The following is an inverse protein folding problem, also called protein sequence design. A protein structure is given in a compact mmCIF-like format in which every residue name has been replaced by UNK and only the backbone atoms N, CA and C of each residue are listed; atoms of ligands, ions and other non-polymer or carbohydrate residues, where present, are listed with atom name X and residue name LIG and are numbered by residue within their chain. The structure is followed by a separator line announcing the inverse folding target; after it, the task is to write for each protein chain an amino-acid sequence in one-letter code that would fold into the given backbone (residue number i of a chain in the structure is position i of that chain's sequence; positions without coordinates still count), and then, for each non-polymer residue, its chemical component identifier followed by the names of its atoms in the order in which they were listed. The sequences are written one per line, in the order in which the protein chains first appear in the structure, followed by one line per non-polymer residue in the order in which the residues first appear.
data_IF_016792019940
#
_entry.id   IF_016792019940
#
_cell.length_a   1.000
_cell.length_b   1.000
_cell.length_c   1.000
_cell.angle_alpha   90.00
_cell.angle_beta   90.00
_cell.angle_gamma   90.00
#
_symmetry.space_group_name_H-M   'P 1'
#
loop_
_entity.id
_entity.type
_entity.pdbx_description
1 polymer ?
#
# COMPACT_ATOMS: atom_id res chain seq x y z
N UNK A 1 -16.00 17.46 38.20
CA UNK A 1 -15.11 16.54 37.86
C UNK A 1 -14.22 16.98 36.96
N UNK A 2 -13.07 16.85 36.87
CA UNK A 2 -12.05 17.56 36.84
C UNK A 2 -10.84 16.75 35.26
N UNK A 3 -10.40 17.33 34.52
CA UNK A 3 -9.74 16.93 33.49
C UNK A 3 -8.57 15.98 34.14
N UNK A 4 -8.16 14.81 33.21
CA UNK A 4 -6.98 13.94 34.05
C UNK A 4 -5.70 14.53 33.69
N UNK A 5 -5.79 15.20 32.81
CA UNK A 5 -4.42 16.03 32.32
C UNK A 5 -4.24 17.38 32.60
N UNK A 6 -5.43 18.07 33.05
CA UNK A 6 -4.53 19.76 33.14
C UNK A 6 -5.94 19.84 34.60
N UNK A 7 -6.01 18.70 35.07
CA UNK A 7 -6.68 19.18 36.29
C UNK A 7 -7.60 20.59 36.58
N UNK A 8 -8.45 20.93 35.64
CA UNK A 8 -9.36 21.89 35.16
C UNK A 8 -10.80 21.18 35.15
N UNK A 9 -12.18 22.15 35.66
CA UNK A 9 -13.12 21.61 35.26
C UNK A 9 -13.74 21.58 33.78
N UNK A 10 -14.06 20.17 33.72
CA UNK A 10 -15.30 20.34 32.32
C UNK A 10 -16.36 21.10 32.22
N UNK A 11 -16.10 21.58 31.05
CA UNK A 11 -17.67 22.33 30.21
C UNK A 11 -18.04 22.24 29.51
N UNK A 12 -19.12 23.10 28.97
CA UNK A 12 -19.77 22.21 27.58
C UNK A 12 -19.01 23.17 26.24
N UNK A 13 -18.42 23.83 26.60
CA UNK A 13 -17.19 25.12 25.23
C UNK A 13 -16.12 24.43 24.81
N UNK A 14 -15.30 24.69 25.62
CA UNK A 14 -14.27 24.35 25.28
C UNK A 14 -13.34 23.29 25.96
N UNK A 15 -13.83 22.83 27.22
CA UNK A 15 -13.22 21.58 27.59
C UNK A 15 -14.32 20.97 28.13
N UNK A 16 -14.64 20.31 26.78
CA UNK A 16 -16.30 19.04 26.48
C UNK A 16 -14.81 17.90 27.46
N UNK A 17 -16.32 17.15 27.96
CA UNK A 17 -15.00 15.77 28.68
C UNK A 17 -15.72 14.48 27.54
N UNK A 18 -14.17 14.10 27.08
CA UNK A 18 -14.10 12.93 26.59
C UNK A 18 -13.10 11.83 27.08
N UNK A 19 -14.85 10.86 27.01
CA UNK A 19 -14.11 9.28 27.89
C UNK A 19 -13.46 8.16 26.77
N UNK A 20 -12.89 7.44 27.44
CA UNK A 20 -12.03 6.62 26.41
C UNK A 20 -13.70 5.46 26.89
N UNK A 21 -13.47 4.73 25.32
CA UNK A 21 -14.73 3.89 25.97
C UNK A 21 -13.51 2.21 25.95
N UNK A 22 -12.65 1.97 26.41
CA UNK A 22 -11.77 1.24 26.73
C UNK A 22 -11.21 1.19 28.03
N UNK A 23 -11.23 2.45 28.99
CA UNK A 23 -10.64 2.27 30.16
C UNK A 23 -11.34 3.78 31.18
N UNK A 24 -11.53 3.95 32.20
CA UNK A 24 -12.00 5.06 32.75
C UNK A 24 -11.29 6.41 32.92
N UNK A 25 -9.83 6.66 31.91
CA UNK A 25 -9.74 7.51 31.40
C UNK A 25 -10.35 8.76 30.96
N UNK A 26 -10.31 10.24 30.98
CA UNK A 26 -10.88 10.92 30.73
C UNK A 26 -10.56 12.19 30.98
N UNK A 27 -9.92 12.58 29.53
CA UNK A 27 -9.69 14.27 29.49
C UNK A 27 -10.51 15.34 28.67
N UNK A 28 -10.27 16.67 28.75
CA UNK A 28 -10.57 17.55 27.98
C UNK A 28 -10.75 17.59 26.43
N UNK A 29 -11.75 18.14 25.41
CA UNK A 29 -11.75 18.02 24.59
C UNK A 29 -9.90 18.57 23.87
N UNK A 30 -9.73 19.82 24.80
CA UNK A 30 -8.39 20.76 24.42
C UNK A 30 -7.06 19.81 24.72
N UNK A 31 -7.04 19.53 25.57
CA UNK A 31 -5.93 18.23 26.01
C UNK A 31 -5.67 16.99 25.17
N UNK A 32 -6.76 16.56 24.52
CA UNK A 32 -7.18 15.18 23.78
C UNK A 32 -6.77 15.98 22.01
N UNK A 33 -7.26 16.86 21.74
CA UNK A 33 -6.74 17.50 20.64
C UNK A 33 -5.50 17.93 20.37
N UNK A 34 -4.60 18.60 21.73
CA UNK A 34 -3.19 18.77 21.43
C UNK A 34 -2.33 17.72 21.55
N UNK A 35 -2.97 16.61 22.13
CA UNK A 35 -1.90 15.29 22.11
C UNK A 35 -2.28 14.65 20.80
N UNK A 36 -3.42 14.87 20.07
CA UNK A 36 -3.64 13.60 19.03
C UNK A 36 -2.61 14.48 17.53
N UNK A 37 -2.80 16.02 17.78
CA UNK A 37 -1.61 16.55 16.45
C UNK A 37 -0.46 16.76 17.26
N UNK A 38 0.07 16.16 18.24
CA UNK A 38 1.56 16.37 18.61
C UNK A 38 2.11 14.86 18.36
N UNK A 39 1.37 13.63 19.17
CA UNK A 39 1.74 12.28 18.75
C UNK A 39 1.70 12.15 16.81
N UNK A 40 2.72 11.10 16.85
CA UNK A 40 3.40 10.77 15.21
C UNK A 40 2.64 9.03 15.40
N UNK A 41 2.00 8.62 16.11
CA UNK A 41 0.83 7.78 16.07
C UNK A 41 -0.84 7.95 15.71
N UNK A 42 -1.78 6.93 15.10
CA UNK A 42 -2.95 6.82 14.90
C UNK A 42 -3.46 7.08 16.06
N UNK A 43 -4.57 7.87 16.14
CA UNK A 43 -5.44 8.11 17.09
C UNK A 43 -5.58 6.73 17.96
N UNK A 44 -5.41 7.67 19.43
CA UNK A 44 -5.43 6.57 20.53
C UNK A 44 -5.67 7.12 21.31
N UNK A 45 -6.27 6.28 22.93
CA UNK A 45 -6.21 6.85 24.27
C UNK A 45 -4.71 7.36 24.83
N UNK A 46 -4.54 8.32 25.35
CA UNK A 46 -3.39 8.90 26.29
C UNK A 46 -2.80 7.86 27.31
N UNK A 47 -4.36 7.34 28.01
CA UNK A 47 -3.54 6.45 29.31
C UNK A 47 -3.49 4.77 28.14
N UNK A 48 -4.67 4.09 28.12
CA UNK A 48 -4.24 2.59 27.55
C UNK A 48 -4.05 2.28 26.29
N UNK A 49 -3.94 3.82 25.49
CA UNK A 49 -2.79 3.11 23.95
C UNK A 49 -4.07 2.29 23.18
N UNK A 50 -4.79 1.75 23.49
CA UNK A 50 -5.93 1.34 22.71
C UNK A 50 -6.33 2.49 21.36
N UNK A 51 -6.64 2.13 20.31
CA UNK A 51 -6.63 2.85 18.94
C UNK A 51 -8.08 2.93 19.18
N UNK A 52 -8.51 4.95 18.54
CA UNK A 52 -9.24 5.02 18.68
C UNK A 52 -10.26 5.25 17.27
N UNK A 53 -11.27 4.53 16.73
CA UNK A 53 -11.94 4.53 15.54
C UNK A 53 -12.29 6.06 14.82
N UNK A 54 -12.41 6.33 13.72
CA UNK A 54 -13.16 7.06 13.42
C UNK A 54 -14.22 7.48 13.92
N UNK A 55 -14.86 6.35 14.18
CA UNK A 55 -16.63 6.88 15.03
C UNK A 55 -16.20 7.84 16.62
N UNK A 56 -15.72 7.00 16.66
CA UNK A 56 -15.24 7.39 18.11
C UNK A 56 -14.67 9.03 18.11
N UNK A 57 -14.09 9.40 16.69
CA UNK A 57 -13.47 10.96 16.46
C UNK A 57 -14.48 11.32 16.24
N UNK A 58 -15.25 11.36 15.70
CA UNK A 58 -16.60 11.72 15.08
C UNK A 58 -17.49 12.34 16.24
N UNK A 59 -17.88 10.96 17.11
CA UNK A 59 -18.80 11.34 18.08
C UNK A 59 -18.20 12.29 19.12
N UNK A 60 -16.85 12.27 19.33
CA UNK A 60 -16.28 12.78 20.78
C UNK A 60 -15.75 14.57 20.36
N UNK A 61 -15.32 14.75 19.16
CA UNK A 61 -14.33 16.21 18.23
C UNK A 61 -15.35 16.78 17.75
N UNK A 62 -15.17 18.33 17.64
CA UNK A 62 -15.91 18.94 16.65
C UNK A 62 -15.44 18.81 14.89
N UNK A 63 -16.25 18.67 14.23
CA UNK A 63 -16.18 18.90 12.55
C UNK A 63 -15.39 19.16 12.18
N UNK A 64 -15.06 20.71 12.76
CA UNK A 64 -13.62 21.59 12.01
C UNK A 64 -12.33 20.53 12.80
N UNK A 65 -12.28 20.33 13.74
CA UNK A 65 -11.19 19.28 14.46
C UNK A 65 -10.89 18.61 13.22
N UNK A 66 -12.12 17.74 13.07
CA UNK A 66 -11.92 16.43 12.57
C UNK A 66 -11.39 16.53 11.20
N UNK A 67 -12.23 17.43 10.63
CA UNK A 67 -12.14 17.58 8.83
C UNK A 67 -11.11 18.50 8.74
N UNK A 68 -10.39 19.37 8.96
CA UNK A 68 -9.11 20.24 9.03
C UNK A 68 -8.01 20.10 10.02
N UNK A 69 -8.16 19.74 10.92
CA UNK A 69 -6.83 20.08 12.04
C UNK A 69 -5.84 18.51 11.67
N UNK A 70 -6.67 17.80 12.25
CA UNK A 70 -6.38 15.96 12.52
C UNK A 70 -6.56 15.48 11.17
N UNK A 71 -7.36 16.01 9.95
CA UNK A 71 -7.08 15.75 8.91
C UNK A 71 -5.41 15.98 8.13
N UNK A 72 -5.19 17.29 8.64
CA UNK A 72 -3.67 17.63 7.69
C UNK A 72 -2.94 16.78 8.90
N UNK A 73 -2.82 16.41 10.12
CA UNK A 73 -1.87 16.19 11.08
C UNK A 73 -1.52 14.45 10.54
N UNK A 74 -2.70 13.68 9.94
CA UNK A 74 -2.83 12.74 9.71
C UNK A 74 -2.14 12.11 8.38
N UNK A 75 -2.58 13.54 7.09
CA UNK A 75 -1.89 13.48 5.96
C UNK A 75 -0.37 13.55 6.04
N UNK A 76 0.43 14.49 6.99
CA UNK A 76 1.69 14.52 7.00
C UNK A 76 2.19 13.37 7.84
N UNK A 77 1.59 12.80 8.35
CA UNK A 77 1.93 11.25 9.58
C UNK A 77 1.97 10.09 8.16
N UNK A 78 1.16 9.92 7.47
CA UNK A 78 0.64 9.32 6.60
C UNK A 78 2.32 9.20 5.69
N UNK A 79 2.34 10.78 5.07
CA UNK A 79 3.18 11.03 3.82
C UNK A 79 4.73 10.87 4.61
N UNK A 80 5.28 10.90 5.82
CA UNK A 80 6.34 10.78 6.25
C UNK A 80 6.88 9.15 6.25
N UNK A 81 5.66 8.65 6.83
CA UNK A 81 5.83 7.33 6.66
C UNK A 81 6.01 6.58 5.29
N UNK A 82 5.58 6.87 4.31
CA UNK A 82 6.07 6.97 2.97
C UNK A 82 7.74 7.00 2.69
N UNK A 83 7.89 8.31 2.67
CA UNK A 83 9.09 8.66 3.00
C UNK A 83 10.05 8.26 3.69
N UNK A 84 9.61 7.53 4.66
CA UNK A 84 10.73 6.48 5.27
C UNK A 84 10.80 5.03 4.46
N UNK A 85 9.38 4.87 3.27
CA UNK A 85 9.86 3.49 2.80
C UNK A 85 10.42 4.34 1.41
N UNK A 86 11.03 4.84 0.66
CA UNK A 86 11.51 5.29 -0.08
C UNK A 86 12.81 4.44 -0.25
N UNK A 87 13.75 4.21 0.44
CA UNK A 87 14.81 3.76 0.18
C UNK A 87 14.81 1.94 -0.28
N UNK A 88 13.75 1.67 0.43
CA UNK A 88 13.61 -0.11 0.12
C UNK A 88 12.59 0.25 -1.23
N UNK A 89 12.28 1.15 -1.70
CA UNK A 89 11.62 1.65 -2.80
C UNK A 89 12.40 1.48 -4.38
N UNK A 90 14.07 2.19 -3.94
CA UNK A 90 14.81 2.57 -4.88
C UNK A 90 15.07 1.90 -6.03
N UNK A 91 15.32 0.77 -5.59
CA UNK A 91 15.47 -0.41 -6.81
C UNK A 91 14.56 -0.78 -7.75
N UNK A 92 13.47 -0.48 -7.33
CA UNK A 92 11.85 -0.78 -8.27
C UNK A 92 11.80 0.42 -9.27
N UNK A 93 12.52 1.59 -8.34
CA UNK A 93 12.53 2.72 -9.70
C UNK A 93 13.34 2.73 -10.57
N UNK A 94 14.87 1.87 -10.48
CA UNK A 94 15.83 1.96 -11.09
C UNK A 94 15.02 0.57 -12.33
N UNK A 95 14.52 -0.26 -11.87
CA UNK A 95 13.88 -0.85 -12.98
C UNK A 95 12.59 -0.46 -13.60
N UNK A 96 11.89 0.38 -12.92
CA UNK A 96 11.01 0.87 -13.72
C UNK A 96 11.57 2.61 -14.91
N UNK A 97 12.57 2.51 -14.67
CA UNK A 97 13.57 3.52 -15.60
C UNK A 97 14.00 2.69 -16.59
N UNK A 98 14.61 1.49 -16.55
CA UNK A 98 15.10 0.76 -17.68
C UNK A 98 13.95 0.16 -18.39
N UNK A 99 12.67 0.15 -17.64
CA UNK A 99 11.07 -0.51 -18.97
C UNK A 99 10.89 1.25 -19.20
N UNK A 100 10.59 1.99 -18.83
CA UNK A 100 10.46 3.24 -19.83
C UNK A 100 11.67 3.57 -20.75
N UNK A 101 12.64 3.39 -20.79
CA UNK A 101 13.82 3.39 -21.45
C UNK A 101 13.75 2.11 -22.79
N UNK A 102 13.83 1.01 -22.43
CA UNK A 102 13.10 -0.24 -23.66
C UNK A 102 12.14 0.24 -24.00
N UNK A 103 10.99 1.06 -23.39
CA UNK A 103 9.77 1.51 -24.10
C UNK A 103 10.28 2.76 -25.34
N UNK A 104 11.13 3.02 -24.74
CA UNK A 104 11.43 4.75 -25.80
C UNK A 104 12.17 4.01 -26.69
N UNK A 105 13.20 2.75 -26.81
CA UNK A 105 13.50 2.44 -27.47
C UNK A 105 13.12 1.69 -28.76
N UNK A 106 11.98 0.47 -28.33
CA UNK A 106 11.18 0.10 -29.23
C UNK A 106 9.96 1.26 -29.60
N UNK A 107 9.43 2.08 -29.21
CA UNK A 107 8.81 3.07 -29.94
C UNK A 107 9.75 3.87 -30.88
N UNK A 108 10.98 3.64 -30.81
CA UNK A 108 11.53 4.28 -31.97
C UNK A 108 12.12 3.55 -33.56
N UNK A 109 12.21 2.22 -32.76
CA UNK A 109 12.46 1.29 -33.60
C UNK A 109 11.14 0.56 -34.74
N UNK A 110 10.04 0.88 -34.10
CA UNK A 110 8.81 0.93 -35.05
C UNK A 110 8.55 2.16 -35.71
N UNK A 111 8.63 2.87 -35.66
CA UNK A 111 9.06 4.19 -36.54
C UNK A 111 9.57 3.79 -37.94
N UNK A 112 11.20 3.32 -37.54
CA UNK A 112 11.92 2.89 -38.31
C UNK A 112 11.28 1.32 -39.35
N UNK A 113 11.07 0.82 -38.75
CA UNK A 113 10.16 -0.47 -39.12
C UNK A 113 8.88 -0.05 -40.08
N UNK A 114 8.38 1.15 -39.76
CA UNK A 114 7.03 1.50 -40.69
C UNK A 114 7.71 2.25 -41.36
N UNK A 115 8.94 3.01 -41.37
CA UNK A 115 9.72 3.88 -42.46
C UNK A 115 10.51 2.84 -43.86
N UNK A 116 10.91 1.26 -43.23
CA UNK A 116 11.05 0.71 -44.24
C UNK A 116 9.96 -0.23 -44.97
N UNK A 117 8.94 -0.33 -44.13
CA UNK A 117 7.78 -1.11 -45.24
C UNK A 117 7.44 -0.21 -45.98
N UNK A 118 7.32 0.84 -45.59
CA UNK A 118 6.60 1.86 -46.50
C UNK A 118 7.67 2.24 -47.79
N UNK A 119 8.99 2.08 -47.44
CA UNK A 119 9.75 1.91 -48.71
C UNK A 119 9.90 0.71 -49.66
N UNK A 120 9.33 -0.56 -49.03
CA UNK A 120 9.57 -1.71 -49.48
C UNK A 120 8.00 -1.75 -50.06
N UNK A 121 7.35 -0.91 -49.79
CA UNK A 121 5.63 -1.01 -50.66
C UNK A 121 5.86 0.04 -51.47
N UNK A 122 7.05 0.89 -51.56
CA UNK A 122 6.91 1.81 -53.08
C UNK A 122 7.70 1.13 -53.45
N UNK A 123 8.30 0.33 -53.52
CA UNK A 123 9.38 -0.55 -54.15
C UNK A 123 8.69 -1.26 -55.14
N UNK A 124 7.49 -2.18 -54.47
CA UNK A 124 7.06 -3.14 -55.16
C UNK A 124 6.13 -2.00 -55.88
N UNK A 125 5.73 -0.99 -55.80
CA UNK A 125 5.02 -0.19 -57.10
C UNK A 125 5.99 0.31 -58.29
N UNK A 126 7.21 0.28 -58.19
CA UNK A 126 8.23 1.32 -59.33
C UNK A 126 7.72 0.32 -60.53
N UNK A 127 7.27 0.82 -61.59
CA UNK A 127 7.04 0.73 -63.03
C UNK A 127 8.51 0.16 -63.78
N UNK A 128 8.01 -0.97 -64.05
CA UNK A 128 10.05 -1.77 -64.82
C UNK A 128 10.54 -0.55 -66.60
N UNK A 129 9.55 -0.18 -67.34
CA UNK A 129 10.17 0.28 -68.04
C UNK A 129 10.62 1.62 -67.44
N UNK A 130 9.92 2.92 -66.57
CA UNK A 130 10.86 4.06 -66.44
C UNK A 130 12.10 3.67 -65.73
N UNK A 131 12.04 2.26 -64.80
CA UNK A 131 12.78 2.07 -63.88
C UNK A 131 14.11 1.80 -64.87
N UNK A 132 14.12 0.43 -65.94
CA UNK A 132 15.11 0.51 -66.64
C UNK A 132 15.35 1.75 -67.83
N UNK A 133 15.12 2.83 -68.07
CA UNK A 133 15.65 4.02 -68.82
C UNK A 133 16.67 4.88 -67.89
N UNK A 134 15.86 4.75 -67.06
CA UNK A 134 16.70 5.44 -65.62
C UNK A 134 18.04 4.80 -65.32
N UNK A 135 18.08 3.44 -65.39
CA UNK A 135 19.48 2.80 -65.03
C UNK A 135 20.13 2.10 -66.46
N UNK A 136 19.90 2.37 -67.28
CA UNK A 136 20.54 2.78 -68.52
C UNK A 136 20.62 0.80 -69.06
N UNK A 137 19.00 0.20 -68.68
CA UNK A 137 19.13 -1.02 -68.96
C UNK A 137 18.23 -1.10 -70.40
N UNK A 138 18.77 -2.44 -71.71
CA UNK A 138 18.45 -1.99 -72.46
C UNK A 138 17.11 -3.29 -72.71
N UNK A 139 16.69 -3.82 -71.55
CA UNK A 139 15.75 -4.59 -71.63
C UNK A 139 14.54 -4.13 -69.78
N UNK A 140 13.72 -5.00 -70.09
CA UNK A 140 13.36 -4.80 -68.35
C UNK A 140 13.04 -5.87 -68.08
N UNK A 141 13.87 -6.70 -68.50
CA UNK A 141 14.57 -8.14 -67.46
C UNK A 141 15.46 -7.57 -66.45
N UNK A 142 16.63 -6.84 -67.27
CA UNK A 142 17.36 -6.29 -65.68
C UNK A 142 17.09 -4.80 -64.76
N UNK A 143 15.70 -4.22 -65.20
CA UNK A 143 15.30 -3.97 -64.06
C UNK A 143 14.42 -4.33 -63.57
N UNK A 144 13.67 -5.69 -63.74
CA UNK A 144 12.99 -6.32 -62.63
C UNK A 144 14.21 -7.10 -61.61
N UNK A 145 15.15 -7.54 -62.28
CA UNK A 145 16.50 -8.11 -61.32
C UNK A 145 16.65 -6.85 -60.15
N UNK A 146 16.86 -5.45 -61.00
CA UNK A 146 17.05 -5.28 -59.91
C UNK A 146 16.44 -4.33 -58.63
N UNK A 147 14.97 -4.01 -59.29
CA UNK A 147 13.85 -4.63 -58.41
C UNK A 147 13.60 -5.25 -57.65
N UNK A 148 13.72 -6.48 -57.61
CA UNK A 148 13.78 -7.83 -56.93
C UNK A 148 14.73 -7.59 -56.17
N UNK A 149 16.30 -7.20 -56.37
CA UNK A 149 17.30 -6.58 -55.51
C UNK A 149 16.74 -5.69 -54.33
N UNK A 150 16.43 -4.84 -55.05
CA UNK A 150 16.10 -3.83 -54.08
C UNK A 150 14.92 -4.34 -52.71
N UNK A 151 14.19 -5.13 -53.24
CA UNK A 151 13.42 -5.65 -52.13
C UNK A 151 14.03 -6.87 -50.94
N UNK A 152 14.62 -7.15 -51.63
CA UNK A 152 15.47 -8.05 -50.74
C UNK A 152 16.34 -7.28 -50.06
N UNK A 153 16.73 -6.61 -50.20
CA UNK A 153 17.68 -6.00 -49.10
C UNK A 153 16.90 -5.09 -48.21
N UNK A 154 15.26 -4.44 -48.72
CA UNK A 154 14.73 -3.97 -47.89
C UNK A 154 13.95 -4.84 -46.98
N UNK A 155 13.46 -6.01 -47.21
CA UNK A 155 13.22 -7.53 -46.18
C UNK A 155 13.82 -7.43 -45.54
N UNK A 156 15.32 -7.48 -45.91
CA UNK A 156 16.64 -7.69 -44.96
C UNK A 156 16.70 -6.82 -43.68
N UNK A 157 16.60 -5.80 -44.16
CA UNK A 157 16.36 -4.58 -42.89
C UNK A 157 15.32 -4.48 -42.23
N UNK A 158 14.08 -5.04 -42.84
CA UNK A 158 12.98 -5.28 -41.76
C UNK A 158 13.09 -6.20 -40.89
N UNK A 159 13.61 -7.52 -41.95
CA UNK A 159 13.55 -8.67 -40.53
C UNK A 159 14.92 -8.34 -39.48
N UNK A 160 15.89 -7.55 -39.32
CA UNK A 160 16.76 -7.17 -38.60
C UNK A 160 16.37 -5.94 -37.74
N UNK A 161 15.23 -5.43 -38.22
CA UNK A 161 14.37 -4.27 -36.98
C UNK A 161 13.47 -5.26 -36.21
N UNK A 162 12.72 -5.78 -37.16
CA UNK A 162 11.59 -6.64 -36.13
C UNK A 162 12.65 -7.58 -35.46
N UNK A 163 13.62 -8.16 -35.32
CA UNK A 163 14.44 -9.02 -34.13
C UNK A 163 14.65 -8.04 -32.97
N UNK A 164 15.35 -6.89 -33.20
CA UNK A 164 15.89 -5.96 -32.40
C UNK A 164 14.78 -5.19 -31.53
N UNK A 165 13.53 -5.50 -32.05
CA UNK A 165 12.19 -4.94 -31.23
C UNK A 165 11.80 -6.52 -30.35
N UNK A 166 12.01 -7.41 -31.17
CA UNK A 166 11.29 -8.34 -30.20
C UNK A 166 12.34 -9.35 -29.32
N UNK A 167 13.50 -8.58 -29.18
CA UNK A 167 14.86 -8.57 -28.34
C UNK A 167 14.71 -7.59 -27.01
N UNK A 168 14.16 -6.56 -27.49
CA UNK A 168 13.79 -5.51 -26.38
C UNK A 168 12.44 -6.06 -25.40
N UNK A 169 11.69 -6.03 -26.53
CA UNK A 169 10.24 -6.54 -26.12
C UNK A 169 10.22 -7.69 -24.80
N UNK A 170 11.06 -8.43 -25.51
CA UNK A 170 11.58 -9.69 -24.45
C UNK A 170 12.32 -9.54 -22.89
N UNK A 171 13.22 -8.03 -23.13
CA UNK A 171 14.34 -7.86 -22.18
C UNK A 171 13.03 -7.11 -21.24
N UNK A 172 12.20 -6.23 -21.83
CA UNK A 172 11.26 -5.28 -20.89
C UNK A 172 10.23 -6.06 -20.22
N UNK A 173 9.97 -7.26 -20.62
CA UNK A 173 8.69 -8.33 -20.38
C UNK A 173 9.74 -8.87 -18.87
N UNK A 174 11.18 -9.16 -18.97
CA UNK A 174 11.99 -9.66 -17.57
C UNK A 174 12.13 -8.80 -16.95
N UNK A 175 11.94 -7.28 -17.36
CA UNK A 175 11.69 -6.31 -16.44
C UNK A 175 10.84 -6.14 -15.42
N UNK A 176 9.46 -6.12 -16.48
CA UNK A 176 8.11 -6.11 -15.52
C UNK A 176 7.93 -6.81 -14.78
N UNK A 177 8.46 -8.30 -15.07
CA UNK A 177 7.95 -9.29 -14.47
C UNK A 177 8.98 -9.60 -12.86
N UNK A 178 10.44 -8.92 -13.10
CA UNK A 178 10.82 -8.36 -11.82
C UNK A 178 10.52 -7.21 -10.95
N UNK A 179 9.71 -6.21 -11.62
CA UNK A 179 9.08 -4.98 -11.26
C UNK A 179 7.89 -5.45 -10.33
N UNK A 180 6.77 -6.50 -10.77
CA UNK A 180 5.68 -7.10 -10.09
C UNK A 180 5.83 -8.45 -9.47
N UNK A 181 6.95 -8.91 -9.89
CA UNK A 181 7.58 -10.19 -8.55
C UNK A 181 7.93 -9.66 -7.26
N UNK A 182 7.45 -10.38 -5.94
CA UNK A 182 8.02 -10.02 -4.89
C UNK A 182 9.23 -10.48 -4.80
N UNK A 183 10.15 -11.37 -5.40
CA UNK A 183 11.59 -11.66 -5.56
C UNK A 183 12.27 -10.95 -6.45
N UNK A 184 12.27 -9.50 -6.17
CA UNK A 184 13.60 -8.64 -6.46
C UNK A 184 14.65 -9.48 -5.12
N UNK A 185 15.20 -10.03 -5.86
CA UNK A 185 16.58 -10.26 -5.02
C UNK A 185 16.96 -9.08 -4.45
N UNK A 186 16.38 -9.30 -3.11
CA UNK A 186 17.26 -7.47 -2.60
C UNK A 186 18.75 -8.13 -2.64
N UNK A 187 19.43 -7.85 -3.11
CA UNK A 187 21.18 -7.72 -3.10
C UNK A 187 21.18 -6.89 -1.86
N UNK A 188 21.46 -7.04 -0.56
CA UNK A 188 21.46 -5.93 0.51
C UNK A 188 22.08 -4.83 0.40
N UNK A 189 21.31 -4.07 -0.57
CA UNK A 189 21.85 -2.45 -0.46
C UNK A 189 21.11 -1.68 0.54
N UNK A 190 22.49 -1.86 1.62
CA UNK A 190 22.00 -0.74 2.80
C UNK A 190 22.06 0.72 2.25
N UNK A 191 21.34 1.66 2.28
CA UNK A 191 20.90 2.79 1.93
C UNK A 191 21.38 3.47 3.29
N UNK A 192 22.79 4.28 3.21
CA UNK A 192 23.25 5.39 4.03
C UNK A 192 22.84 6.59 4.67
N UNK A 193 21.87 7.22 3.64
CA UNK A 193 21.55 8.11 3.89
C UNK A 193 20.76 9.15 2.54
N UNK A 194 19.53 10.03 2.60
CA UNK A 194 19.26 10.28 1.44
C UNK A 194 20.02 11.16 0.73
N UNK A 195 20.15 11.22 -1.03
CA UNK A 195 20.71 12.03 -1.42
C UNK A 195 21.08 13.44 -1.00
N UNK A 196 22.12 14.18 -1.10
CA UNK A 196 22.77 15.40 -0.88
C UNK A 196 22.51 16.81 -2.13
N UNK A 197 22.09 15.93 -3.07
CA UNK A 197 21.92 16.92 -4.81
C UNK A 197 20.55 17.48 -4.09
N UNK A 198 20.36 18.67 -4.49
CA UNK A 198 19.10 20.01 -4.77
C UNK A 198 17.82 19.33 -5.66
N UNK A 199 17.04 18.76 -5.14
CA UNK A 199 15.91 18.06 -6.08
C UNK A 199 16.16 16.28 -6.38
N UNK A 200 17.21 16.16 -5.69
CA UNK A 200 16.84 14.36 -5.60
C UNK A 200 16.27 13.76 -4.65
N UNK A 201 15.56 13.12 -4.65
CA UNK A 201 14.31 12.82 -4.17
C UNK A 201 15.18 10.73 -3.80
N UNK A 202 16.67 10.55 -4.29
CA UNK A 202 17.21 9.28 -4.18
C UNK A 202 18.00 9.10 -2.70
N UNK A 203 18.42 8.10 -2.37
CA UNK A 203 18.80 7.56 -1.41
C UNK A 203 20.62 7.35 -1.90
N UNK A 204 21.51 7.14 -1.03
CA UNK A 204 22.95 6.82 -1.20
C UNK A 204 23.10 5.17 -0.66
N UNK A 205 23.86 4.87 -1.51
CA UNK A 205 24.23 3.19 -1.16
C UNK A 205 25.54 3.52 -0.08
N UNK A 206 25.50 2.09 -0.17
CA UNK A 206 27.02 1.88 0.67
C UNK A 206 28.03 2.33 0.56
N UNK A 207 28.01 2.38 -1.33
CA UNK A 207 29.50 2.72 -1.58
C UNK A 207 29.31 4.57 -1.80
N UNK A 208 28.24 4.94 -1.04
CA UNK A 208 28.57 6.40 -1.48
C UNK A 208 27.90 7.14 -3.18
N UNK A 209 27.20 6.09 -3.80
CA UNK A 209 26.44 6.71 -4.72
C UNK A 209 24.92 6.57 -4.73
N UNK A 210 24.32 7.66 -5.50
CA UNK A 210 23.36 7.66 -5.28
C UNK A 210 22.43 7.24 -7.11
N UNK A 211 21.82 6.26 -6.47
CA UNK A 211 21.00 4.92 -7.82
C UNK A 211 19.81 5.81 -8.87
N UNK A 212 19.66 7.26 -8.28
CA UNK A 212 19.04 8.22 -8.81
C UNK A 212 19.65 9.24 -9.89
N UNK A 213 20.75 10.03 -9.11
CA UNK A 213 21.46 10.77 -10.37
C UNK A 213 22.73 10.45 -10.48
N UNK A 214 23.00 9.23 -10.41
CA UNK A 214 24.48 8.62 -10.46
C UNK A 214 25.61 9.80 -9.92
N UNK A 215 24.94 10.85 -9.01
CA UNK A 215 26.42 11.04 -8.59
C UNK A 215 26.87 10.58 -6.86
N UNK A 216 28.08 10.72 -7.03
CA UNK A 216 28.93 10.32 -5.84
C UNK A 216 29.14 11.59 -4.72
N UNK A 217 28.91 10.71 -3.17
CA UNK A 217 28.99 11.82 -2.09
C UNK A 217 30.37 11.14 -1.55
N UNK A 218 30.74 12.27 -0.67
CA UNK A 218 32.36 11.97 0.07
C UNK A 218 31.65 11.11 1.65
N UNK A 219 32.28 10.33 1.76
CA UNK A 219 32.08 9.25 2.78
C UNK A 219 31.94 10.14 3.97
N UNK A 220 33.35 10.94 4.35
CA UNK A 220 33.36 11.75 5.29
C UNK A 220 32.70 13.21 5.84
N UNK A 221 32.49 14.13 5.12
CA UNK A 221 31.59 15.09 5.05
C UNK A 221 30.17 14.94 4.37
N UNK A 222 29.79 13.81 4.02
CA UNK A 222 28.87 13.80 3.29
C UNK A 222 28.66 14.62 2.17
N UNK A 223 29.01 15.40 1.28
CA UNK A 223 29.05 16.76 0.47
C UNK A 223 28.75 16.02 -0.87
N UNK A 224 28.66 16.05 -2.02
CA UNK A 224 28.34 16.17 -3.26
C UNK A 224 29.83 16.16 -3.76
N UNK A 225 30.47 15.29 -4.57
CA UNK A 225 31.72 14.89 -5.16
C UNK A 225 31.59 15.55 -6.92
N UNK A 226 30.12 15.21 -7.33
CA UNK A 226 29.79 15.12 -8.55
C UNK A 226 29.53 13.32 -9.32
N UNK A 227 29.87 12.69 -10.44
CA UNK A 227 29.20 11.85 -11.44
C UNK A 227 30.66 11.19 -10.92
N UNK A 228 31.78 11.76 -11.04
CA UNK A 228 33.16 10.61 -11.12
C UNK A 228 33.38 10.65 -9.24
N UNK A 229 33.50 9.01 -9.13
CA UNK A 229 34.31 8.58 -7.87
C UNK A 229 35.34 9.43 -7.29
N UNK A 230 36.54 9.43 -8.17
CA UNK A 230 37.52 9.94 -7.87
C UNK A 230 37.68 11.49 -8.17
N UNK A 231 36.70 12.48 -8.28
CA UNK A 231 36.55 13.53 -8.42
C UNK A 231 37.39 13.96 -7.71
N UNK A 232 38.05 15.06 -7.35
CA UNK A 232 39.06 15.73 -6.10
C UNK A 232 38.26 16.93 -5.54
N UNK A 233 37.92 16.27 -4.05
CA UNK A 233 37.14 16.95 -3.53
C UNK A 233 37.80 17.29 -1.81
N UNK A 234 37.94 18.58 -1.53
CA UNK A 234 38.48 19.14 0.02
C UNK A 234 36.85 19.30 1.00
N UNK A 235 37.39 18.03 1.61
CA UNK A 235 35.73 18.24 3.03
C UNK A 235 36.20 19.69 3.68
N UNK A 236 35.14 20.25 4.04
CA UNK A 236 35.23 21.35 4.95
C UNK A 236 34.83 20.58 6.28
N UNK A 237 35.76 21.42 7.37
CA UNK A 237 35.59 20.84 8.11
C UNK A 237 34.97 20.33 9.60
N UNK A 238 34.02 22.03 9.14
CA UNK A 238 32.51 21.52 10.15
C UNK A 238 31.99 20.81 9.84
N UNK A 239 31.53 20.33 8.69
CA UNK A 239 30.99 19.00 8.13
C UNK A 239 31.39 17.92 7.98
N UNK A 240 32.66 17.69 8.51
CA UNK A 240 33.12 16.32 8.61
C UNK A 240 32.89 16.26 10.41
N UNK A 241 33.01 17.27 11.20
CA UNK A 241 32.66 16.86 12.54
C UNK A 241 31.47 16.58 12.88
N UNK A 242 30.25 17.18 11.92
CA UNK A 242 28.77 17.32 12.04
C UNK A 242 28.14 16.07 11.59
N UNK A 243 28.90 15.37 10.50
CA UNK A 243 28.88 13.52 10.19
C UNK A 243 29.94 12.91 11.06
N UNK A 244 30.46 13.34 12.20
CA UNK A 244 31.21 12.39 13.25
C UNK A 244 30.26 12.30 14.27
N UNK A 245 29.65 13.25 14.70
CA UNK A 245 28.67 13.17 15.52
C UNK A 245 27.89 12.83 15.28
N UNK A 246 27.21 12.82 14.39
CA UNK A 246 25.73 12.20 13.96
C UNK A 246 26.07 10.76 14.18
N UNK A 247 27.39 10.02 13.67
CA UNK A 247 27.48 9.02 13.21
C UNK A 247 27.65 8.07 14.76
N UNK A 248 27.67 8.89 16.01
CA UNK A 248 28.28 8.01 16.72
C UNK A 248 26.64 7.72 17.91
N UNK A 249 25.58 8.70 17.68
CA UNK A 249 24.65 8.18 18.19
C UNK A 249 23.61 7.73 17.29
N UNK A 250 23.76 7.34 16.16
CA UNK A 250 22.49 7.06 15.34
C UNK A 250 23.23 5.98 14.38
N UNK A 251 21.98 5.43 14.54
CA UNK A 251 21.72 4.05 13.03
C UNK A 251 20.55 4.03 12.18
N UNK A 252 21.27 3.83 10.94
CA UNK A 252 19.99 3.73 10.03
C UNK A 252 19.18 2.29 9.90
N UNK A 253 17.97 2.71 10.12
CA UNK A 253 17.41 0.94 9.54
C UNK A 253 17.56 0.39 8.93
N UNK A 254 17.84 -1.04 8.39
CA UNK A 254 18.50 -1.89 7.54
C UNK A 254 17.26 -1.49 6.78
N UNK A 255 16.08 -1.79 6.57
CA UNK A 255 14.93 -1.58 6.07
C UNK A 255 14.66 -0.68 5.38
N UNK A 256 14.79 0.37 6.19
CA UNK A 256 13.83 2.05 5.61
C UNK A 256 14.92 3.09 5.56
N UNK A 257 15.69 3.12 6.18
CA UNK A 257 17.00 3.36 5.98
C UNK A 257 16.63 4.94 7.42
N UNK A 258 15.69 5.01 7.26
CA UNK A 258 15.33 6.04 9.13
C UNK A 258 16.54 5.83 10.15
N UNK A 259 16.96 6.65 10.36
CA UNK A 259 17.74 7.49 11.50
C UNK A 259 17.03 7.08 12.79
N UNK A 260 17.78 6.54 13.33
CA UNK A 260 17.24 5.83 14.86
C UNK A 260 18.51 6.06 15.75
N UNK A 261 17.61 6.98 16.84
CA UNK A 261 18.68 7.42 17.87
C UNK A 261 18.70 6.18 19.04
N UNK A 262 19.96 5.71 19.58
CA UNK A 262 19.74 4.99 20.58
C UNK A 262 19.71 5.96 21.89
N UNK A 263 18.96 6.38 22.55
CA UNK A 263 19.10 6.77 24.50
C UNK A 263 19.40 5.99 25.38
N UNK A 264 19.21 4.81 25.38
CA UNK A 264 18.90 3.56 26.22
C UNK A 264 18.45 2.36 25.87
N UNK A 265 19.36 0.90 26.46
CA UNK A 265 18.38 -0.20 26.39
C UNK A 265 18.96 -0.92 25.35
N UNK A 266 18.54 -2.33 25.50
CA UNK A 266 19.34 -3.60 24.93
C UNK A 266 19.53 -3.48 23.63
N UNK A 267 20.36 -4.08 23.23
CA UNK A 267 20.50 -4.57 21.48
C UNK A 267 19.43 -4.50 20.14
N UNK A 268 18.46 -5.02 21.01
CA UNK A 268 17.51 -5.00 19.80
C UNK A 268 16.60 -4.01 19.82
N UNK A 269 17.00 -3.15 18.50
CA UNK A 269 15.90 -2.28 18.29
C UNK A 269 14.34 -2.71 17.29
N UNK A 270 13.52 -1.31 17.98
CA UNK A 270 12.39 -1.47 16.29
C UNK A 270 12.45 -0.37 16.37
N UNK A 271 12.53 -0.35 15.14
CA UNK A 271 11.93 0.42 13.85
C UNK A 271 10.13 0.87 13.87
N UNK A 272 10.10 2.51 14.63
CA UNK A 272 8.52 2.66 14.57
C UNK A 272 8.32 2.98 12.92
N UNK A 273 9.39 3.67 12.16
CA UNK A 273 8.18 3.66 10.64
C UNK A 273 8.35 2.44 9.76
N UNK A 274 9.05 1.67 9.69
CA UNK A 274 8.89 0.41 9.10
C UNK A 274 8.56 -1.17 9.50
N UNK A 275 8.37 -0.55 11.23
CA UNK A 275 8.01 -1.74 11.76
C UNK A 275 8.99 -2.71 11.87
N UNK A 276 10.30 -2.77 11.83
CA UNK A 276 10.76 -3.93 11.76
C UNK A 276 12.26 -3.76 13.07
N UNK A 277 12.03 -5.17 13.51
CA UNK A 277 13.14 -5.02 14.60
C UNK A 277 14.51 -5.81 14.06
N UNK A 278 15.51 -5.57 14.76
CA UNK A 278 17.13 -5.48 13.92
C UNK A 278 18.11 -5.18 15.37
N UNK A 279 19.23 -6.08 15.21
CA UNK A 279 20.08 -5.49 16.65
C UNK A 279 20.70 -4.27 16.21
N UNK A 280 21.23 -3.50 17.02
CA UNK A 280 21.79 -2.33 17.42
C UNK A 280 23.55 -2.38 16.69
N UNK A 281 24.24 -3.45 17.29
CA UNK A 281 25.23 -3.90 17.12
C UNK A 281 25.61 -4.36 15.52
N UNK A 282 24.56 -5.24 15.13
CA UNK A 282 25.13 -5.77 14.09
C UNK A 282 24.49 -5.00 13.09
N UNK A 283 22.98 -4.05 13.17
CA UNK A 283 22.54 -3.79 11.99
C UNK A 283 21.73 -4.67 11.08
N UNK A 284 21.24 -6.03 11.98
CA UNK A 284 21.29 -7.44 10.77
C UNK A 284 19.62 -7.48 11.41
N UNK A 285 18.54 -7.52 10.23
CA UNK A 285 17.10 -7.63 11.03
C UNK A 285 16.83 -9.09 11.55
N UNK A 286 16.00 -8.37 12.36
CA UNK A 286 16.15 -10.07 13.57
C UNK A 286 14.67 -10.52 13.38
N UNK A 287 14.61 -11.93 12.93
CA UNK A 287 13.10 -12.60 12.94
C UNK A 287 12.70 -13.75 13.91
N UNK A 288 13.37 -13.56 15.21
CA UNK A 288 13.14 -13.89 16.10
C UNK A 288 12.36 -13.99 17.27
N UNK A 289 12.55 -14.21 18.70
CA UNK A 289 11.45 -13.64 19.61
C UNK A 289 11.91 -12.20 19.80
N UNK A 290 11.20 -11.45 19.38
CA UNK A 290 10.89 -9.84 19.67
C UNK A 290 10.93 -9.73 20.95
N UNK A 291 11.57 -9.11 21.65
CA UNK A 291 11.37 -8.63 23.34
C UNK A 291 11.24 -7.09 23.34
N UNK A 292 11.05 -6.33 22.37
CA UNK A 292 11.04 -4.87 22.28
C UNK A 292 9.97 -4.54 22.48
N UNK A 293 9.71 -3.76 23.59
CA UNK A 293 8.49 -2.45 24.07
C UNK A 293 6.98 -2.52 23.11
N UNK A 294 7.89 -1.79 22.06
CA UNK A 294 7.21 -1.09 21.07
C UNK A 294 7.29 -2.04 19.63
N UNK A 295 6.98 -2.99 19.62
CA UNK A 295 6.91 -4.33 19.42
C UNK A 295 5.61 -5.03 19.39
N UNK A 296 5.37 -5.22 20.74
CA UNK A 296 4.28 -5.74 21.59
C UNK A 296 3.37 -4.20 21.45
N UNK A 297 3.87 -3.07 22.17
CA UNK A 297 2.42 -2.12 22.03
C UNK A 297 1.67 -1.79 19.95
N UNK A 298 2.57 -1.90 19.50
CA UNK A 298 1.97 -2.05 17.98
C UNK A 298 0.90 -3.22 17.48
N UNK A 299 1.62 -3.89 17.95
CA UNK A 299 0.44 -5.65 17.45
C UNK A 299 -0.57 -5.40 18.68
N UNK A 300 -0.42 -5.19 20.22
CA UNK A 300 -1.25 -4.61 21.03
C UNK A 300 -2.31 -4.02 20.26
N UNK A 301 -2.68 -2.45 19.58
CA UNK A 301 -3.07 -1.67 18.74
C UNK A 301 -3.86 -2.35 17.95
N UNK A 302 -3.27 -3.30 17.05
CA UNK A 302 -3.84 -3.87 16.11
C UNK A 302 -4.79 -4.45 15.88
N UNK A 303 -4.90 -5.45 17.24
CA UNK A 303 -5.65 -6.80 17.47
C UNK A 303 -5.04 -7.86 16.77
N UNK A 304 -3.53 -7.74 16.31
CA UNK A 304 -2.95 -8.76 15.93
C UNK A 304 -2.31 -9.58 16.22
N UNK A 305 -2.56 -9.70 17.93
CA UNK A 305 -1.74 -10.85 18.84
C UNK A 305 -2.68 -11.69 18.31
N UNK A 306 -2.06 -13.09 17.49
CA UNK A 306 -2.44 -13.95 17.25
C UNK A 306 -3.03 -14.75 18.34
N UNK A 307 -4.66 -15.08 18.21
CA UNK A 307 -4.85 -16.31 18.88
C UNK A 307 -4.42 -17.28 18.98
N UNK A 308 -3.89 -18.30 19.68
CA UNK A 308 -3.25 -19.09 19.09
C UNK A 308 -3.65 -20.27 18.41
N UNK A 309 -3.09 -21.04 17.65
CA UNK A 309 -3.25 -21.52 16.06
C UNK A 309 -4.21 -23.01 17.24
N UNK A 310 -5.13 -22.94 17.16
CA UNK A 310 -5.97 -24.41 18.42
C UNK A 310 -7.46 -23.48 18.71
N UNK A 311 -7.68 -22.06 18.61
CA UNK A 311 -9.31 -21.80 18.94
C UNK A 311 -9.66 -21.67 18.02
N UNK A 312 -10.21 -22.86 17.63
CA UNK A 312 -11.04 -23.17 16.39
C UNK A 312 -12.43 -23.18 17.29
N UNK A 313 -13.50 -22.02 17.45
CA UNK A 313 -15.01 -22.32 17.81
C UNK A 313 -15.33 -23.88 17.64
N UNK A 314 -15.76 -24.18 18.79
CA UNK A 314 -15.77 -25.90 19.21
C UNK A 314 -17.34 -25.70 18.25
N UNK A 315 -17.11 -26.40 16.64
CA UNK A 315 -18.56 -26.96 16.20
C UNK A 315 -18.39 -26.52 15.28
N UNK A 316 -18.20 -25.44 14.22
CA UNK A 316 -18.46 -24.62 12.82
C UNK A 316 -19.66 -24.08 12.91
N UNK A 317 -20.11 -23.45 11.29
CA UNK A 317 -21.11 -23.11 11.13
C UNK A 317 -22.18 -24.72 11.01
N UNK A 318 -23.44 -24.40 11.90
CA UNK A 318 -24.35 -26.37 11.56
C UNK A 318 -24.21 -26.21 9.67
N UNK A 319 -24.20 -27.81 9.36
CA UNK A 319 -24.42 -27.95 8.15
C UNK A 319 -26.22 -27.73 7.86
N UNK A 320 -26.78 -27.82 6.68
CA UNK A 320 -27.74 -27.13 6.93
C UNK A 320 -28.93 -28.68 7.27
N UNK A 321 -28.30 -29.90 6.74
CA UNK A 321 -29.40 -31.13 7.30
C UNK A 321 -29.24 -30.98 8.92
N UNK A 322 -28.63 -30.34 9.63
CA UNK A 322 -29.07 -30.36 10.92
C UNK A 322 -30.61 -29.36 11.45
N UNK A 323 -30.40 -28.34 10.57
CA UNK A 323 -31.09 -27.43 10.76
C UNK A 323 -32.62 -27.75 10.11
N UNK A 324 -32.47 -27.96 9.31
CA UNK A 324 -33.36 -28.52 8.85
C UNK A 324 -34.55 -29.88 9.25
N UNK A 325 -33.83 -30.55 10.28
CA UNK A 325 -34.35 -31.56 10.70
C UNK A 325 -35.35 -31.29 11.97
N UNK A 326 -34.92 -29.72 12.49
CA UNK A 326 -35.37 -29.06 13.51
C UNK A 326 -36.35 -28.00 12.88
N UNK A 327 -36.22 -27.34 11.77
CA UNK A 327 -37.09 -26.48 10.99
C UNK A 327 -37.54 -27.32 9.57
N UNK A 328 -38.57 -28.14 9.49
CA UNK A 328 -38.87 -29.19 7.76
C UNK A 328 -39.65 -28.08 7.22
N UNK A 329 -39.60 -27.99 5.91
CA UNK A 329 -39.81 -27.41 4.92
C UNK A 329 -41.68 -26.39 5.04
N UNK A 330 -42.56 -27.81 5.68
CA UNK A 330 -43.86 -27.61 6.36
C UNK A 330 -43.88 -26.15 6.89
N UNK A 331 -42.77 -26.23 7.64
CA UNK A 331 -42.60 -24.94 8.58
C UNK A 331 -42.91 -23.80 8.47
N UNK A 332 -43.55 -23.04 9.12
CA UNK A 332 -43.83 -21.26 8.23
C UNK A 332 -42.77 -20.34 8.31
N UNK A 333 -41.72 -20.60 8.73
CA UNK A 333 -40.54 -19.76 9.29
C UNK A 333 -39.30 -20.53 8.11
N UNK A 334 -39.52 -21.68 7.75
CA UNK A 334 -38.44 -22.59 6.29
C UNK A 334 -37.45 -21.71 5.89
N UNK A 335 -38.47 -20.57 4.95
CA UNK A 335 -38.00 -19.67 3.73
C UNK A 335 -36.77 -19.10 4.38
N UNK A 336 -37.21 -18.14 5.48
CA UNK A 336 -36.49 -17.17 6.31
C UNK A 336 -34.91 -18.01 6.65
N UNK A 337 -35.42 -19.05 7.53
CA UNK A 337 -34.24 -19.72 8.11
C UNK A 337 -32.99 -19.80 7.18
N UNK A 338 -33.78 -20.60 6.08
CA UNK A 338 -33.13 -21.33 4.91
C UNK A 338 -32.05 -20.37 3.99
N UNK A 339 -32.95 -19.25 4.15
CA UNK A 339 -32.61 -17.67 3.34
C UNK A 339 -31.15 -17.32 4.29
N UNK A 340 -31.75 -17.24 5.70
CA UNK A 340 -30.58 -16.59 6.70
C UNK A 340 -29.34 -17.46 7.12
N UNK A 341 -29.56 -18.94 6.62
CA UNK A 341 -28.52 -20.00 6.37
C UNK A 341 -27.58 -20.07 5.41
N UNK A 342 -28.21 -20.03 4.01
CA UNK A 342 -27.65 -19.30 2.82
C UNK A 342 -26.53 -18.35 2.72
N UNK A 343 -27.28 -16.98 3.55
CA UNK A 343 -26.40 -15.69 3.25
C UNK A 343 -25.41 -15.62 4.17
N UNK A 344 -24.82 -16.18 5.28
CA UNK A 344 -23.57 -16.94 6.16
C UNK A 344 -22.76 -17.28 5.30
N UNK A 345 -23.22 -18.26 3.94
CA UNK A 345 -21.57 -19.30 3.46
C UNK A 345 -21.53 -17.45 2.10
N UNK A 346 -22.60 -16.80 1.64
CA UNK A 346 -22.61 -16.04 0.86
C UNK A 346 -21.90 -14.86 1.02
N UNK A 347 -21.86 -14.41 2.77
CA UNK A 347 -21.17 -13.30 2.74
C UNK A 347 -19.81 -13.65 3.14
N UNK A 348 -19.80 -14.79 3.79
CA UNK A 348 -18.10 -15.46 3.96
C UNK A 348 -17.76 -15.61 2.79
N UNK A 349 -17.77 -15.60 1.89
CA UNK A 349 -17.24 -16.27 0.50
C UNK A 349 -17.31 -15.35 -0.88
N UNK A 350 -18.37 -14.48 -0.67
CA UNK A 350 -18.56 -13.52 -1.99
C UNK A 350 -18.48 -12.29 -1.17
N UNK A 351 -19.16 -11.44 -0.40
CA UNK A 351 -18.66 -10.35 -0.02
C UNK A 351 -18.03 -10.18 1.08
N UNK A 352 -17.18 -10.49 2.13
CA UNK A 352 -16.41 -10.16 2.86
C UNK A 352 -14.80 -10.33 2.13
N UNK A 353 -14.76 -11.01 1.18
CA UNK A 353 -13.69 -10.86 0.14
C UNK A 353 -12.79 -9.87 -0.62
N UNK A 354 -13.85 -8.65 -0.58
CA UNK A 354 -14.08 -7.59 -1.30
C UNK A 354 -13.87 -6.71 -0.67
N UNK A 355 -14.21 -6.74 0.65
CA UNK A 355 -13.61 -5.61 1.76
C UNK A 355 -12.38 -6.13 2.75
N UNK A 356 -11.80 -7.26 2.17
CA UNK A 356 -10.25 -7.26 2.70
C UNK A 356 -9.56 -6.57 2.23
N UNK A 357 -8.70 -5.87 3.33
CA UNK A 357 -7.77 -5.15 3.28
C UNK A 357 -6.15 -5.68 2.84
N UNK A 358 -6.11 -5.62 1.81
CA UNK A 358 -5.08 -6.26 1.31
C UNK A 358 -3.94 -5.93 1.83
N UNK A 359 -2.44 -6.42 0.64
CA UNK A 359 -1.11 -5.77 1.10
C UNK A 359 -0.99 -3.94 1.34
N UNK A 360 -1.07 -3.48 1.76
CA UNK A 360 -1.40 -1.65 2.30
C UNK A 360 0.16 -0.95 1.60
N UNK A 361 0.90 -1.33 0.40
CA UNK A 361 1.99 -1.10 0.08
C UNK A 361 1.77 -0.29 -1.06
N UNK A 362 2.02 1.06 -1.06
CA UNK A 362 2.11 2.40 -1.67
C UNK A 362 2.93 2.38 -2.84
N UNK A 363 4.24 1.28 -3.00
CA UNK A 363 5.09 1.21 -3.60
C UNK A 363 4.61 1.68 -5.18
N UNK A 364 3.98 1.44 -5.67
CA UNK A 364 3.26 2.17 -7.25
C UNK A 364 3.18 3.63 -6.87
N UNK A 365 2.72 4.43 -5.95
CA UNK A 365 2.91 5.81 -5.81
C UNK A 365 3.79 6.19 -5.32
N UNK A 366 5.15 5.60 -4.50
CA UNK A 366 6.39 5.98 -4.49
C UNK A 366 7.24 5.75 -5.63
N UNK A 367 6.89 5.04 -6.45
CA UNK A 367 7.91 4.78 -7.51
C UNK A 367 7.64 6.13 -8.77
N UNK A 368 6.54 6.33 -8.68
CA UNK A 368 5.49 7.42 -9.11
C UNK A 368 6.35 9.17 -8.57
N UNK A 369 6.18 8.78 -7.50
CA UNK A 369 6.52 10.21 -7.17
C UNK A 369 8.41 10.40 -6.74
N UNK A 370 9.05 9.51 -6.74
CA UNK A 370 10.46 9.38 -6.94
C UNK A 370 11.07 9.60 -8.32
N UNK A 371 10.19 9.24 -9.27
CA UNK A 371 10.70 9.58 -10.88
C UNK A 371 10.06 10.66 -11.35
N UNK A 372 9.12 11.48 -10.59
CA UNK A 372 9.14 12.79 -10.73
C UNK A 372 7.70 12.84 -11.25
N UNK A 373 6.95 12.04 -12.15
CA UNK A 373 5.20 11.86 -12.44
C UNK A 373 4.47 12.78 -11.52
N UNK A 374 4.72 12.63 -10.32
CA UNK A 374 3.70 13.49 -9.48
C UNK A 374 4.35 13.92 -8.27
N UNK A 375 4.06 15.36 -7.75
CA UNK A 375 4.47 16.76 -7.04
C UNK A 375 4.11 15.60 -5.13
N UNK A 376 4.92 16.12 -4.50
CA UNK A 376 4.41 15.73 -3.31
C UNK A 376 3.06 16.18 -2.78
N UNK A 377 2.05 16.85 -2.96
CA UNK A 377 0.75 17.24 -2.80
C UNK A 377 -0.17 16.36 -3.21
N UNK A 378 0.34 15.83 -4.72
CA UNK A 378 -0.71 14.81 -5.35
C UNK A 378 -0.05 13.39 -4.71
N UNK A 379 0.89 13.32 -4.34
CA UNK A 379 1.32 11.81 -3.40
C UNK A 379 0.74 11.56 -2.51
N UNK A 380 0.80 12.85 -1.63
CA UNK A 380 0.19 13.35 -0.13
C UNK A 380 -1.55 12.85 -0.81
N UNK A 381 -2.24 13.37 -0.99
CA UNK A 381 -3.47 13.85 -1.54
C UNK A 381 -3.99 11.69 -2.01
N UNK A 382 -2.97 11.33 -3.05
CA UNK A 382 -3.60 10.09 -3.30
C UNK A 382 -3.41 8.85 -1.96
N UNK A 383 -2.10 9.18 -1.35
CA UNK A 383 -2.21 8.50 0.20
C UNK A 383 -3.25 8.38 0.55
N UNK A 384 -3.49 9.48 1.24
CA UNK A 384 -4.89 9.66 2.23
C UNK A 384 -6.24 8.90 1.66
N UNK A 385 -6.52 9.52 0.46
CA UNK A 385 -7.80 8.83 -0.46
C UNK A 385 -7.86 7.24 -0.48
N UNK A 386 -6.38 6.51 -0.89
CA UNK A 386 -5.88 4.93 -0.42
C UNK A 386 -6.40 4.80 1.12
N UNK A 387 -5.76 5.33 2.24
CA UNK A 387 -6.01 4.99 3.78
C UNK A 387 -7.68 5.42 4.20
N UNK A 388 -8.11 6.26 3.75
CA UNK A 388 -9.75 6.28 3.53
C UNK A 388 -10.14 5.51 2.92
N UNK A 389 -9.71 5.19 1.71
CA UNK A 389 -10.54 3.82 1.39
C UNK A 389 -10.42 2.55 2.19
N UNK A 390 -9.59 2.58 2.38
CA UNK A 390 -8.72 1.30 3.96
C UNK A 390 -9.43 0.98 4.88
N UNK A 391 -9.91 2.47 5.51
CA UNK A 391 -10.25 2.59 6.68
C UNK A 391 -12.13 1.84 6.37
N UNK A 392 -12.49 2.77 5.08
CA UNK A 392 -14.22 2.05 4.97
C UNK A 392 -14.12 0.77 5.13
N UNK A 393 -13.51 0.12 3.75
CA UNK A 393 -13.17 -1.24 3.73
C UNK A 393 -12.80 -2.39 5.18
N UNK A 394 -12.10 -1.99 5.82
CA UNK A 394 -12.32 -2.38 6.95
C UNK A 394 -12.99 -2.11 7.93
N UNK A 395 -14.11 -1.07 8.49
CA UNK A 395 -15.02 -0.94 9.35
C UNK A 395 -16.55 -1.92 8.73
N UNK A 396 -15.97 -1.78 7.07
CA UNK A 396 -17.25 -2.76 6.34
C UNK A 396 -17.36 -3.95 6.52
N UNK A 397 -15.72 -4.49 6.45
CA UNK A 397 -15.63 -6.12 7.18
C UNK A 397 -15.88 -6.16 8.56
N UNK A 398 -15.07 -5.58 9.48
CA UNK A 398 -15.74 -6.00 11.14
C UNK A 398 -17.19 -6.24 11.33
N UNK A 399 -18.28 -5.12 10.39
CA UNK A 399 -19.48 -5.63 10.60
C UNK A 399 -20.19 -6.56 9.86
N UNK A 400 -19.33 -7.57 8.95
CA UNK A 400 -19.64 -8.17 8.20
C UNK A 400 -19.12 -9.64 9.21
N UNK A 401 -17.71 -9.93 9.33
CA UNK A 401 -16.74 -10.56 10.53
C UNK A 401 -18.18 -10.52 11.61
N UNK A 402 -18.93 -9.51 12.26
CA UNK A 402 -19.51 -9.75 13.70
C UNK A 402 -20.63 -10.35 13.21
N UNK A 403 -21.82 -9.91 11.76
CA UNK A 403 -22.60 -10.61 11.72
C UNK A 403 -22.65 -12.24 11.36
N UNK A 404 -21.56 -12.70 10.58
CA UNK A 404 -21.31 -14.04 10.53
C UNK A 404 -20.83 -14.53 11.66
N UNK A 405 -20.45 -14.15 13.02
CA UNK A 405 -20.14 -14.64 13.78
C UNK A 405 -21.60 -15.11 14.80
N UNK A 406 -22.17 -13.77 15.11
CA UNK A 406 -23.24 -13.90 16.06
C UNK A 406 -24.19 -14.70 14.98
N UNK A 407 -24.47 -14.96 13.99
CA UNK A 407 -25.49 -15.58 13.03
C UNK A 407 -24.99 -16.89 13.30
N UNK A 408 -23.42 -17.46 13.07
CA UNK A 408 -22.98 -18.71 13.77
C UNK A 408 -23.19 -18.91 14.88
N UNK A 409 -23.46 -18.47 15.56
CA UNK A 409 -23.53 -18.54 17.16
C UNK A 409 -24.98 -19.23 17.79
N UNK A 410 -26.02 -18.11 16.72
CA UNK A 410 -27.54 -18.05 17.12
C UNK A 410 -27.79 -19.31 16.14
N UNK A 411 -27.20 -19.97 15.08
CA UNK A 411 -27.94 -21.37 14.30
C UNK A 411 -27.33 -22.55 15.51
N UNK A 412 -25.96 -22.70 15.71
CA UNK A 412 -25.35 -23.32 16.89
C UNK A 412 -26.22 -23.24 18.26
N UNK A 413 -26.77 -22.35 18.87
CA UNK A 413 -28.05 -22.47 19.72
C UNK A 413 -28.98 -23.12 19.13
N UNK A 414 -29.58 -22.47 18.34
CA UNK A 414 -30.72 -23.57 17.33
C UNK A 414 -30.88 -24.95 17.67
N UNK A 415 -29.49 -25.19 17.14
CA UNK A 415 -29.21 -27.01 17.15
C UNK A 415 -29.28 -27.50 18.44
N UNK A 416 -28.91 -26.75 19.55
CA UNK A 416 -28.82 -27.06 20.43
C UNK A 416 -30.03 -27.11 21.56
N UNK A 417 -30.86 -26.30 21.42
CA UNK A 417 -32.56 -25.92 22.04
C UNK A 417 -33.64 -26.38 20.86
N UNK A 418 -33.23 -26.24 19.87
CA UNK A 418 -34.60 -26.95 18.75
C UNK A 418 -35.71 -25.37 19.13
N UNK A 419 -35.37 -24.25 19.37
CA UNK A 419 -36.33 -22.95 19.41
C UNK A 419 -36.34 -22.31 18.23
N UNK A 420 -37.54 -22.57 17.69
CA UNK A 420 -37.86 -21.79 16.38
C UNK A 420 -38.02 -20.48 16.21
N UNK A 421 -38.91 -20.23 17.05
CA UNK A 421 -39.57 -18.67 17.42
C UNK A 421 -38.43 -17.83 17.92
N UNK A 422 -37.72 -18.38 19.07
CA UNK A 422 -36.12 -17.92 19.43
C UNK A 422 -35.26 -17.42 18.71
N UNK A 423 -34.59 -18.24 17.59
CA UNK A 423 -34.17 -18.15 16.85
C UNK A 423 -34.96 -17.25 15.15
N UNK A 424 -36.09 -16.72 14.77
CA UNK A 424 -36.48 -15.78 14.13
C UNK A 424 -36.68 -14.66 14.89
N UNK A 425 -36.80 -14.24 15.75
CA UNK A 425 -36.55 -13.46 16.71
C UNK A 425 -34.83 -12.56 16.93
N UNK A 426 -33.94 -13.13 17.14
CA UNK A 426 -32.68 -13.24 16.93
C UNK A 426 -32.12 -12.97 15.91
N UNK A 427 -32.75 -13.57 14.74
CA UNK A 427 -31.95 -13.19 13.54
C UNK A 427 -32.58 -11.88 12.92
N UNK A 428 -33.87 -11.83 13.69
CA UNK A 428 -34.44 -10.27 12.87
C UNK A 428 -33.96 -8.88 13.88
N UNK A 429 -33.34 -9.14 14.89
CA UNK A 429 -32.82 -8.37 16.18
C UNK A 429 -31.06 -8.52 15.09
N UNK A 430 -30.69 -9.22 14.76
CA UNK A 430 -28.99 -8.64 14.24
C UNK A 430 -29.43 -8.73 12.55
N UNK A 431 -30.46 -8.50 12.11
CA UNK A 431 -30.41 -7.84 10.75
C UNK A 431 -30.90 -6.20 11.05
N UNK A 432 -31.15 -6.46 11.90
CA UNK A 432 -31.65 -4.50 12.06
C UNK A 432 -30.91 -4.41 12.51
N UNK A 433 -29.96 -4.65 13.79
CA UNK A 433 -28.67 -4.58 14.04
C UNK A 433 -27.37 -3.76 12.73
N UNK A 434 -27.46 -5.03 12.13
CA UNK A 434 -26.59 -5.02 10.75
C UNK A 434 -26.20 -3.86 10.18
N UNK A 435 -27.99 -3.62 9.51
CA UNK A 435 -28.44 -2.56 8.59
C UNK A 435 -27.97 -1.32 9.37
N UNK A 436 -28.49 -1.22 10.65
CA UNK A 436 -28.18 -0.22 11.45
C UNK A 436 -26.81 0.34 11.26
N UNK A 437 -25.70 -0.28 11.64
CA UNK A 437 -23.90 -0.31 11.87
C UNK A 437 -23.75 0.18 10.39
N UNK A 438 -24.94 -0.78 9.76
CA UNK A 438 -23.92 -0.14 8.26
C UNK A 438 -24.48 0.55 7.89
N UNK A 439 -25.61 1.35 7.81
CA UNK A 439 -25.86 2.84 7.40
C UNK A 439 -25.23 3.85 8.31
N UNK A 440 -24.72 3.66 9.45
CA UNK A 440 -23.80 4.23 10.46
C UNK A 440 -22.29 4.54 9.64
N UNK A 441 -21.78 3.21 9.17
CA UNK A 441 -20.20 3.51 8.43
C UNK A 441 -20.74 4.39 7.35
N UNK A 442 -21.94 4.00 6.20
CA UNK A 442 -21.84 5.10 4.90
C UNK A 442 -22.37 5.98 5.22
N UNK A 443 -22.95 6.72 6.40
CA UNK A 443 -22.97 8.55 6.76
C UNK A 443 -21.61 8.54 6.84
N UNK A 444 -20.71 7.92 7.80
CA UNK A 444 -19.21 8.28 8.17
C UNK A 444 -18.53 8.42 6.64
N UNK A 445 -18.66 7.68 5.76
CA UNK A 445 -17.79 8.17 4.28
C UNK A 445 -18.71 8.30 3.64
N UNK A 446 -19.35 9.22 3.66
CA UNK A 446 -20.30 10.30 2.43
C UNK A 446 -21.16 10.13 1.62
N UNK A 447 -22.32 8.63 2.23
CA UNK A 447 -23.00 7.98 1.72
C UNK A 447 -22.45 7.03 0.89
N UNK A 448 -21.29 6.07 1.02
CA UNK A 448 -20.89 5.43 0.33
C UNK A 448 -21.98 4.43 0.31
N UNK A 449 -21.82 3.16 -0.96
CA UNK A 449 -22.66 2.25 -0.78
C UNK A 449 -21.95 0.77 -0.02
N UNK A 450 -22.95 0.05 0.73
CA UNK A 450 -22.70 -1.10 1.89
C UNK A 450 -23.55 -1.85 1.43
N UNK A 451 -23.39 -2.94 2.03
CA UNK A 451 -23.93 -4.64 2.23
C UNK A 451 -25.26 -4.44 2.92
N UNK A 452 -26.32 -4.35 2.36
CA UNK A 452 -27.92 -4.01 2.92
C UNK A 452 -28.31 -5.54 3.10
N UNK A 453 -28.88 -6.11 4.22
CA UNK A 453 -30.03 -7.41 4.43
C UNK A 453 -31.11 -6.96 4.39
N UNK A 454 -32.02 -7.44 3.43
CA UNK A 454 -33.29 -7.50 3.07
C UNK A 454 -34.27 -8.37 4.39
N UNK A 455 -35.52 -8.10 4.31
CA UNK A 455 -36.56 -8.87 5.36
C UNK A 455 -36.07 -10.18 4.59
N UNK A 456 -36.13 -11.08 3.69
CA UNK A 456 -35.38 -12.25 3.45
C UNK A 456 -34.08 -12.35 3.60
N UNK A 457 -33.63 -11.95 4.54
CA UNK A 457 -31.86 -12.14 4.68
C UNK A 457 -30.68 -11.89 3.44
N UNK A 458 -31.56 -11.59 1.84
CA UNK A 458 -30.43 -11.77 1.01
C UNK A 458 -29.73 -10.39 1.37
N UNK A 459 -28.68 -10.47 0.34
CA UNK A 459 -27.22 -9.47 0.83
C UNK A 459 -27.14 -8.88 -0.15
N UNK A 460 -27.39 -7.97 -0.72
CA UNK A 460 -27.53 -6.98 -1.23
C UNK A 460 -26.04 -5.39 -1.88
#
# INVERSE_FOLDING_TARGET
MSCDVCCEDFNRSSRSKITCPYCPFSACSGCSERYLLETTQDAHCMSCRKSWSREILVNNFTQKFVSRDYKNRRESLLLEREKSLMPATQPYVELERKVRKASKEIAALGVVHTAHNNKLVAISHIQLAPLAVEHGFDNEFDALVLRHKMMQDQRRLLSNVALDIQHLEWYQNQLINRLHGNQVEHEKRQFVRACPVADCRGFLSSAWKCGMCDNWSCPECHEVKGKDKDSPHTCDPNSVETAKLLAKDSRNCPKCAAMIFKIDGCDQMYCTQCHTAFSWRTGRVEMGTIHNPHYYEYHRQRGTLQRNPGDVPCGGFPEWHFVMRLCPRTHIFHPRIAAAHRTHAHCQWAVMPRYTTGNNDNRDLRIKFMIGDINEDEFKKKIQQRDKARQRKGEIHQVLEMYTTVLSDLFQAFVSNSRVSELVESLDELRNHFNTTMQAVSNRYSKCAIPVLTENFDMR
#
